data_IF_633958297111
#
_entry.id   IF_633958297111
#
_cell.length_a   1.000
_cell.length_b   1.000
_cell.length_c   1.000
_cell.angle_alpha   90.00
_cell.angle_beta   90.00
_cell.angle_gamma   90.00
#
_symmetry.space_group_name_H-M   'P 1'
#
loop_
_entity.id
_entity.type
_entity.pdbx_description
1 polymer ?
#
# COMPACT_ATOMS: atom_id res chain seq x y z
N UNK A 1 -39.36 5.43 16.68
CA UNK A 1 -39.24 5.31 14.57
C UNK A 1 -37.63 4.98 14.27
N UNK A 2 -36.69 3.85 14.69
CA UNK A 2 -35.59 3.60 14.68
C UNK A 2 -35.10 3.74 12.64
N UNK A 3 -34.23 4.83 12.86
CA UNK A 3 -33.59 5.00 11.38
C UNK A 3 -32.61 4.22 11.16
N UNK A 4 -33.25 3.34 10.28
CA UNK A 4 -32.23 2.39 9.28
C UNK A 4 -31.09 3.29 8.98
N UNK A 5 -29.77 2.84 9.53
CA UNK A 5 -28.62 3.78 9.11
C UNK A 5 -28.38 3.39 7.59
N UNK A 6 -28.15 3.83 6.36
CA UNK A 6 -28.17 2.85 5.32
C UNK A 6 -26.98 2.40 5.23
N UNK A 7 -27.07 1.34 4.65
CA UNK A 7 -25.83 -0.31 5.20
C UNK A 7 -24.96 0.38 4.59
N UNK A 8 -24.10 0.88 5.56
CA UNK A 8 -22.78 0.49 6.13
C UNK A 8 -22.17 -0.10 4.97
N UNK A 9 -21.80 -0.40 3.40
CA UNK A 9 -20.98 -1.51 2.72
C UNK A 9 -20.17 -1.70 3.37
N UNK A 10 -19.70 -2.65 4.40
CA UNK A 10 -18.20 -2.64 5.18
C UNK A 10 -17.52 -3.55 3.85
N UNK A 11 -17.00 -2.73 3.85
CA UNK A 11 -15.74 -3.54 2.36
C UNK A 11 -15.49 -4.52 2.81
N UNK A 12 -15.49 -5.17 2.18
CA UNK A 12 -15.41 -6.63 2.21
C UNK A 12 -14.28 -6.85 1.14
N UNK A 13 -13.10 -7.32 1.78
CA UNK A 13 -12.22 -7.75 1.19
C UNK A 13 -12.06 -8.76 0.41
N UNK A 14 -12.84 -9.34 0.94
CA UNK A 14 -13.36 -11.08 -0.03
C UNK A 14 -13.75 -10.69 -1.55
N UNK A 15 -14.51 -8.99 -1.91
CA UNK A 15 -14.73 -8.99 -3.59
C UNK A 15 -13.58 -7.85 -4.30
N UNK A 16 -12.74 -7.47 -3.39
CA UNK A 16 -11.25 -7.44 -4.27
C UNK A 16 -10.53 -8.38 -4.57
N UNK A 17 -9.85 -8.26 -5.60
CA UNK A 17 -9.16 -9.36 -6.15
C UNK A 17 -7.73 -9.68 -5.12
N UNK A 18 -7.46 -10.76 -4.65
CA UNK A 18 -6.24 -10.78 -4.01
C UNK A 18 -4.94 -10.58 -4.95
N UNK A 19 -4.04 -9.71 -4.49
CA UNK A 19 -3.21 -9.47 -5.16
C UNK A 19 -2.91 -8.25 -6.12
N UNK A 20 -3.37 -7.37 -5.74
CA UNK A 20 -3.50 -6.34 -6.97
C UNK A 20 -3.32 -5.06 -6.60
N UNK A 21 -2.64 -4.28 -7.45
CA UNK A 21 -2.06 -2.77 -7.56
C UNK A 21 -2.97 -2.05 -8.44
N UNK A 22 -3.97 -0.72 -7.43
CA UNK A 22 -4.60 -0.16 -8.34
C UNK A 22 -5.21 1.27 -8.12
N UNK A 23 -5.78 2.17 -8.04
CA UNK A 23 -6.39 3.28 -7.88
C UNK A 23 -7.51 3.38 -6.86
N UNK A 24 -7.05 4.23 -6.06
CA UNK A 24 -7.94 3.98 -4.50
C UNK A 24 -9.47 4.78 -4.99
N UNK A 25 -9.86 5.42 -5.82
CA UNK A 25 -11.16 5.76 -6.58
C UNK A 25 -12.29 5.82 -5.72
N UNK A 26 -12.99 4.68 -5.44
CA UNK A 26 -13.94 4.29 -4.99
C UNK A 26 -14.37 3.96 -3.31
N UNK A 27 -12.62 3.54 -2.87
CA UNK A 27 -12.17 3.24 -1.57
C UNK A 27 -12.18 4.39 -0.80
N UNK A 28 -12.53 4.14 0.46
CA UNK A 28 -12.13 5.12 1.16
C UNK A 28 -10.48 4.54 2.34
N UNK A 29 -9.54 5.57 2.76
CA UNK A 29 -8.74 4.58 3.51
C UNK A 29 -9.55 4.29 4.57
N UNK A 30 -10.21 5.01 5.69
CA UNK A 30 -10.93 4.27 6.33
C UNK A 30 -11.57 3.16 6.28
N UNK A 31 -12.40 2.51 5.28
CA UNK A 31 -12.89 1.58 5.12
C UNK A 31 -12.12 0.44 5.17
N UNK A 32 -11.11 0.68 4.24
CA UNK A 32 -10.09 -0.29 3.61
C UNK A 32 -8.91 -0.49 5.12
N UNK A 33 -8.82 0.71 5.98
CA UNK A 33 -8.30 0.07 7.28
C UNK A 33 -9.07 -0.72 8.08
N UNK A 34 -10.57 -0.56 8.29
CA UNK A 34 -11.25 -1.66 9.21
C UNK A 34 -11.43 -2.90 8.27
N UNK A 35 -11.30 -2.87 7.36
CA UNK A 35 -11.14 -4.41 6.36
C UNK A 35 -10.34 -4.85 6.70
N UNK A 36 -9.63 -4.05 6.75
CA UNK A 36 -7.63 -4.86 6.69
C UNK A 36 -7.54 -5.13 8.35
N UNK A 37 -7.86 -4.38 9.24
CA UNK A 37 -8.60 -4.83 10.98
C UNK A 37 -9.12 -6.11 10.99
N UNK A 38 -10.48 -6.16 10.26
CA UNK A 38 -11.19 -7.14 10.36
C UNK A 38 -11.05 -8.39 9.81
N UNK A 39 -10.12 -8.48 8.95
CA UNK A 39 -9.08 -9.63 8.05
C UNK A 39 -8.04 -10.11 9.15
N UNK A 40 -7.53 -9.54 9.82
CA UNK A 40 -6.43 -9.27 10.38
C UNK A 40 -5.07 -9.43 9.94
N UNK A 41 -5.33 -8.19 8.48
CA UNK A 41 -4.39 -8.21 7.65
C UNK A 41 -2.92 -6.86 8.31
N UNK A 42 -2.14 -6.91 7.80
CA UNK A 42 -1.34 -5.68 8.00
C UNK A 42 -1.39 -5.08 7.01
N UNK A 43 -2.45 -3.37 7.54
CA UNK A 43 -2.25 -2.06 6.95
C UNK A 43 -1.21 -1.71 6.78
N UNK A 44 -0.83 -0.95 5.79
CA UNK A 44 -0.03 0.56 5.95
C UNK A 44 -0.41 1.28 4.74
N UNK A 45 -0.31 2.45 5.37
CA UNK A 45 -0.49 3.61 4.94
C UNK A 45 0.31 5.05 4.99
N UNK A 46 1.12 5.28 3.26
CA UNK A 46 1.55 6.64 3.68
C UNK A 46 0.95 7.89 2.96
N UNK A 47 0.87 8.96 3.34
CA UNK A 47 0.69 10.07 2.96
C UNK A 47 1.80 10.45 2.24
N UNK A 48 1.63 11.24 1.03
CA UNK A 48 3.09 11.81 -0.20
C UNK A 48 2.40 12.78 -0.34
N UNK A 49 1.14 13.35 0.26
CA UNK A 49 1.47 15.17 -0.52
C UNK A 49 2.31 16.30 -0.47
N UNK A 50 3.20 16.06 0.66
CA UNK A 50 4.04 16.65 0.92
C UNK A 50 5.67 16.34 0.15
N UNK A 51 5.79 15.29 -0.61
CA UNK A 51 7.11 14.71 -1.28
C UNK A 51 6.77 15.03 -2.19
N UNK A 52 8.11 15.98 -2.84
CA UNK A 52 8.89 16.51 -4.03
C UNK A 52 9.44 15.73 -5.14
N UNK A 53 10.30 15.01 -4.50
CA UNK A 53 11.39 13.86 -5.14
C UNK A 53 11.47 12.45 -5.01
N UNK A 54 12.28 11.90 -5.29
CA UNK A 54 11.89 10.24 -5.59
C UNK A 54 12.40 10.19 -4.02
N UNK A 55 13.64 10.85 -3.18
CA UNK A 55 14.14 10.75 -2.09
C UNK A 55 12.61 10.93 -0.84
N UNK A 56 11.88 11.92 -1.54
CA UNK A 56 11.63 12.30 -0.53
C UNK A 56 10.04 11.55 0.15
N UNK A 57 9.63 10.83 -1.48
CA UNK A 57 8.77 10.01 -1.13
C UNK A 57 9.14 8.56 -0.73
N UNK A 58 10.24 7.96 -0.84
CA UNK A 58 11.15 6.97 -0.01
C UNK A 58 11.18 7.12 1.17
N UNK A 59 11.57 8.16 1.63
CA UNK A 59 11.78 8.45 2.86
C UNK A 59 10.05 9.07 3.82
N UNK A 60 9.73 9.54 3.25
CA UNK A 60 8.60 9.58 3.99
C UNK A 60 7.05 7.86 4.35
N UNK A 61 7.26 6.91 2.97
CA UNK A 61 7.22 5.50 2.90
C UNK A 61 8.18 4.55 4.02
N UNK A 62 9.37 5.11 3.64
CA UNK A 62 10.21 4.56 4.65
C UNK A 62 9.78 5.04 6.30
N UNK A 63 9.29 6.02 7.09
CA UNK A 63 8.80 6.72 7.64
C UNK A 63 7.47 6.05 8.77
N UNK A 64 6.39 6.05 7.60
CA UNK A 64 5.03 6.16 7.40
C UNK A 64 4.84 4.39 7.72
N UNK A 65 5.50 3.32 7.04
CA UNK A 65 5.89 2.06 7.38
C UNK A 65 6.77 1.33 8.43
N UNK A 66 6.84 2.63 9.15
CA UNK A 66 8.32 2.00 10.21
C UNK A 66 9.32 0.93 9.45
N UNK A 67 9.98 1.87 8.16
CA UNK A 67 10.84 0.79 8.25
C UNK A 67 12.54 1.38 9.29
N UNK A 68 13.08 0.29 9.13
CA UNK A 68 14.29 0.23 9.54
C UNK A 68 15.36 1.52 9.45
N UNK A 69 15.94 2.45 10.33
CA UNK A 69 16.44 3.34 10.39
C UNK A 69 17.36 3.56 9.05
N UNK A 70 18.20 1.89 8.62
CA UNK A 70 18.91 2.12 7.62
C UNK A 70 18.28 1.37 6.48
N UNK A 71 17.32 1.80 6.44
CA UNK A 71 16.46 1.50 4.54
C UNK A 71 17.43 2.62 3.57
N UNK A 72 17.54 1.60 2.57
CA UNK A 72 18.79 1.41 1.67
C UNK A 72 18.18 2.91 1.00
N UNK A 73 17.30 3.71 1.04
CA UNK A 73 16.69 5.22 0.16
C UNK A 73 16.53 4.99 -1.24
N UNK A 74 16.56 3.56 -1.84
CA UNK A 74 16.43 3.62 -3.00
C UNK A 74 15.23 2.29 -3.18
N UNK A 75 15.00 2.30 -4.92
CA UNK A 75 13.35 1.45 -4.82
C UNK A 75 13.85 -0.32 -4.70
N UNK A 76 14.94 -0.88 -4.73
CA UNK A 76 15.51 -2.45 -4.47
C UNK A 76 15.28 -2.43 -2.99
N UNK A 77 15.65 -1.50 -2.51
CA UNK A 77 15.74 -1.29 -0.88
C UNK A 77 14.13 -1.59 -0.37
N UNK A 78 13.33 -0.56 -1.00
CA UNK A 78 11.98 -0.57 -0.97
C UNK A 78 11.37 -1.79 -1.11
N UNK A 79 11.75 -2.81 -2.46
CA UNK A 79 11.72 -4.35 -2.40
C UNK A 79 11.57 -5.27 -1.03
N UNK A 80 13.02 -4.85 -1.23
CA UNK A 80 13.29 -5.96 -0.07
C UNK A 80 12.69 -5.86 1.42
N UNK A 81 12.20 -4.46 2.00
CA UNK A 81 11.26 -4.21 2.75
C UNK A 81 10.06 -5.12 3.01
N UNK A 82 9.59 -4.27 2.04
CA UNK A 82 7.92 -5.14 1.26
C UNK A 82 8.23 -6.64 1.63
N UNK A 83 9.25 -7.76 1.00
CA UNK A 83 9.36 -8.79 0.81
C UNK A 83 9.90 -9.55 2.24
N UNK A 84 11.43 -9.40 2.36
CA UNK A 84 12.54 -10.14 2.94
C UNK A 84 12.36 -10.03 4.78
N UNK A 85 11.82 -9.24 5.41
CA UNK A 85 11.97 -9.07 6.48
C UNK A 85 10.11 -9.77 6.84
N UNK A 86 9.47 -9.48 6.26
CA UNK A 86 8.10 -10.02 6.81
C UNK A 86 8.19 -11.29 6.02
N UNK A 87 9.00 -11.77 5.46
CA UNK A 87 8.83 -13.33 5.48
C UNK A 87 9.72 -14.17 6.19
N UNK A 88 10.47 -13.82 6.55
CA UNK A 88 11.23 -13.99 7.72
C UNK A 88 10.58 -14.05 9.47
N UNK A 89 9.13 -13.57 9.09
CA UNK A 89 8.77 -13.52 10.42
C UNK A 89 7.75 -14.37 10.72
N UNK A 90 7.51 -15.57 9.84
CA UNK A 90 6.46 -16.24 9.87
C UNK A 90 5.01 -16.04 8.87
N UNK A 91 4.44 -16.79 9.03
CA UNK A 91 2.74 -16.93 7.71
C UNK A 91 2.26 -15.46 8.32
N UNK A 92 2.36 -14.59 6.81
CA UNK A 92 1.72 -13.46 6.86
C UNK A 92 0.19 -13.66 6.52
N UNK A 93 -0.44 -13.16 6.86
CA UNK A 93 -2.21 -12.69 6.94
C UNK A 93 -2.34 -12.60 5.64
N UNK A 94 -1.75 -11.27 4.99
CA UNK A 94 -1.57 -10.22 4.43
C UNK A 94 -1.81 -8.93 4.26
N UNK A 95 -1.83 -8.06 3.28
CA UNK A 95 -1.21 -6.73 3.34
C UNK A 95 -2.43 -5.89 2.57
N UNK A 96 -2.30 -4.61 3.35
CA UNK A 96 -3.52 -3.89 2.59
C UNK A 96 -2.94 -2.67 2.47
N UNK A 97 -2.34 -1.75 1.36
CA UNK A 97 -1.55 -0.91 1.23
C UNK A 97 -2.27 0.21 1.12
N UNK A 98 -2.17 1.36 0.87
CA UNK A 98 -2.48 3.02 0.74
C UNK A 98 -1.30 3.89 0.57
N UNK A 99 -0.80 4.21 -0.60
CA UNK A 99 -0.09 5.02 -1.26
C UNK A 99 -1.22 6.59 -1.85
N UNK A 100 -1.13 7.08 -0.58
CA UNK A 100 -1.99 8.39 -1.07
C UNK A 100 -1.33 9.47 -1.73
N UNK A 101 -1.72 10.71 -2.80
CA UNK A 101 -1.00 11.85 -2.82
C UNK A 101 0.20 11.38 -3.87
N UNK A 102 0.43 10.55 -4.65
CA UNK A 102 1.55 10.58 -5.14
C UNK A 102 2.20 11.63 -6.18
N UNK A 103 2.92 12.10 -5.97
CA UNK A 103 3.09 13.67 -6.50
C UNK A 103 3.37 13.33 -8.31
N UNK A 104 2.82 14.23 -8.64
CA UNK A 104 2.91 14.28 -10.31
C UNK A 104 3.60 15.31 -10.56
N UNK A 105 4.44 15.68 -10.56
CA UNK A 105 5.60 16.87 -10.55
C UNK A 105 6.36 16.61 -11.28
N UNK A 106 7.34 17.58 -11.77
CA UNK A 106 8.58 17.44 -12.75
C UNK A 106 9.75 16.69 -12.39
N UNK A 107 10.13 17.04 -10.86
CA UNK A 107 10.83 15.92 -9.95
C UNK A 107 10.70 14.34 -9.65
N UNK A 108 9.23 14.13 -9.74
CA UNK A 108 8.51 12.92 -9.74
C UNK A 108 7.56 12.70 -11.12
N UNK A 109 8.24 12.47 -12.28
CA UNK A 109 7.49 12.71 -13.39
C UNK A 109 6.65 10.69 -13.36
N UNK A 110 6.24 10.94 -14.80
CA UNK A 110 5.54 9.79 -15.38
C UNK A 110 6.53 8.22 -14.98
N UNK A 111 7.85 8.29 -15.19
CA UNK A 111 8.80 6.98 -15.40
C UNK A 111 8.78 7.11 -13.83
N UNK A 112 9.24 7.94 -13.33
CA UNK A 112 9.40 7.72 -11.49
C UNK A 112 8.09 7.01 -10.80
N UNK A 113 6.81 7.23 -10.93
CA UNK A 113 5.13 7.18 -10.88
C UNK A 113 5.63 5.55 -11.43
N UNK A 114 5.41 5.47 -12.40
CA UNK A 114 5.36 3.77 -12.81
C UNK A 114 6.42 2.80 -12.42
N UNK A 115 7.75 3.46 -11.76
CA UNK A 115 8.97 2.87 -11.03
C UNK A 115 8.71 2.39 -10.07
N UNK A 116 7.71 3.14 -9.45
CA UNK A 116 7.09 3.15 -7.89
C UNK A 116 6.13 2.21 -7.52
N UNK A 117 4.95 2.31 -9.00
CA UNK A 117 4.13 1.34 -8.87
C UNK A 117 4.54 -0.46 -9.33
N UNK A 118 5.29 -0.41 -10.30
CA UNK A 118 6.28 -1.83 -10.57
C UNK A 118 6.61 -2.33 -9.45
N UNK A 119 7.42 -2.12 -8.47
CA UNK A 119 7.32 -2.37 -7.36
C UNK A 119 6.70 -3.00 -6.53
N UNK A 120 5.52 -1.81 -6.24
CA UNK A 120 4.56 -2.69 -5.27
C UNK A 120 3.68 -3.70 -6.10
N UNK A 121 3.34 -4.05 -7.76
CA UNK A 121 2.98 -4.65 -8.69
C UNK A 121 4.36 -6.03 -8.32
N UNK A 122 5.41 -6.18 -8.53
CA UNK A 122 6.54 -7.19 -8.35
C UNK A 122 6.29 -7.62 -6.48
N UNK A 123 6.15 -7.26 -5.65
CA UNK A 123 5.96 -7.56 -4.20
C UNK A 123 4.35 -8.06 -4.38
N UNK A 124 3.20 -7.41 -5.45
CA UNK A 124 2.09 -8.08 -5.36
C UNK A 124 2.23 -9.77 -5.60
N UNK A 125 3.08 -9.41 -6.51
CA UNK A 125 3.25 -11.07 -7.15
C UNK A 125 3.75 -12.22 -6.64
N UNK A 126 5.13 -11.64 -5.62
CA UNK A 126 5.93 -12.18 -4.89
C UNK A 126 5.32 -13.08 -3.96
N UNK A 127 4.52 -11.97 -3.19
CA UNK A 127 3.26 -12.71 -2.00
C UNK A 127 2.10 -13.38 -2.58
N UNK A 128 1.78 -13.09 -4.01
CA UNK A 128 0.80 -14.28 -4.46
C UNK A 128 1.27 -15.76 -5.04
N UNK A 129 2.60 -15.68 -5.28
CA UNK A 129 2.99 -17.18 -5.36
C UNK A 129 2.97 -17.52 -3.94
N UNK A 130 2.87 -16.86 -2.76
CA UNK A 130 2.97 -17.41 -1.80
C UNK A 130 1.67 -17.55 -1.07
N UNK A 131 0.87 -17.53 -1.73
CA UNK A 131 -0.85 -17.33 -1.47
C UNK A 131 -1.10 -16.36 -0.16
N UNK A 132 -0.37 -15.71 -0.21
CA UNK A 132 -0.45 -14.20 0.69
C UNK A 132 -1.43 -13.22 0.16
N UNK A 133 -2.20 -12.84 0.73
CA UNK A 133 -2.94 -11.74 -0.34
C UNK A 133 -2.38 -10.43 -0.19
N UNK A 134 -2.51 -9.51 -0.92
CA UNK A 134 -1.64 -8.69 -1.45
C UNK A 134 -2.54 -7.08 -2.25
N UNK A 135 -2.86 -6.30 -1.39
CA UNK A 135 -3.69 -5.06 -2.00
C UNK A 135 -2.99 -3.58 -1.66
N UNK A 136 -2.66 -3.29 -2.84
CA UNK A 136 -2.02 -1.79 -2.57
C UNK A 136 -2.80 -1.32 -3.71
N UNK A 137 -3.69 0.23 -3.24
CA UNK A 137 -4.09 1.21 -3.47
C UNK A 137 -3.70 2.46 -3.26
N UNK A 138 -3.79 3.27 -4.69
CA UNK A 138 -3.02 4.65 -5.28
C UNK A 138 -3.86 5.30 -5.27
N UNK A 139 -3.03 6.79 -4.93
CA UNK A 139 -3.72 8.28 -5.61
C UNK A 139 -2.71 8.79 -6.55
N UNK A 140 -3.34 10.03 -7.06
CA UNK A 140 -2.53 10.95 -7.38
C UNK A 140 -2.43 12.51 -6.87
N UNK A 141 -1.66 12.97 -6.62
CA UNK A 141 -1.99 14.34 -6.77
C UNK A 141 -2.02 15.63 -7.43
#
# INVERSE_FOLDING_TARGET
MTMERPAEMTLSLRAVRPNIVQSIRAFRVNDLQDAANAAGQHFLYANLGNAQTKQDVLDLIAQQFTFPAHFGKNFDALYDCMTDPLHKSGPQPGFVIVLEQIPANAKFDKEAREQLLDIFRDASDYWGDRKVPFRCFYSFL
#
